data_IF_676225313456
#
_entry.id   IF_676225313456
#
_cell.length_a   1.000
_cell.length_b   1.000
_cell.length_c   1.000
_cell.angle_alpha   90.00
_cell.angle_beta   90.00
_cell.angle_gamma   90.00
#
_symmetry.space_group_name_H-M   'P 1'
#
loop_
_entity.id
_entity.type
_entity.pdbx_description
1 polymer ?
#
# COMPACT_ATOMS: atom_id res chain seq x y z
N UNK A 1 5.28 30.34 72.38
CA UNK A 1 5.93 29.85 70.84
C UNK A 1 5.12 29.06 69.90
N UNK A 2 5.04 29.73 69.32
CA UNK A 2 4.24 29.69 67.59
C UNK A 2 5.36 28.55 66.88
N UNK A 3 4.79 27.24 66.09
CA UNK A 3 5.72 26.38 65.79
C UNK A 3 5.12 27.08 64.30
N UNK A 4 5.16 27.34 63.65
CA UNK A 4 5.02 28.15 62.17
C UNK A 4 5.26 26.83 61.11
N UNK A 5 4.37 25.90 60.76
CA UNK A 5 4.64 24.93 59.77
C UNK A 5 4.36 25.46 58.72
N UNK A 6 5.58 26.09 57.90
CA UNK A 6 5.44 25.96 56.36
C UNK A 6 5.49 24.61 55.63
N UNK A 7 4.08 24.93 55.57
CA UNK A 7 3.89 24.40 54.60
C UNK A 7 3.91 24.51 53.05
N UNK A 8 4.72 24.28 52.48
CA UNK A 8 5.41 24.39 51.29
C UNK A 8 5.04 23.48 50.27
N UNK A 9 3.34 24.22 49.42
CA UNK A 9 2.94 23.74 48.52
C UNK A 9 3.86 23.34 47.50
N UNK A 10 3.89 21.24 46.95
CA UNK A 10 4.61 20.97 46.50
C UNK A 10 3.86 20.72 45.33
N UNK A 11 3.98 22.13 44.53
CA UNK A 11 4.20 22.16 43.35
C UNK A 11 4.46 20.96 42.29
N UNK A 12 3.47 19.51 42.69
CA UNK A 12 4.21 18.93 41.15
C UNK A 12 3.27 19.19 39.91
N UNK A 13 4.09 19.96 39.12
CA UNK A 13 4.44 19.86 38.08
C UNK A 13 4.35 18.81 36.99
N UNK A 14 2.65 17.64 37.09
CA UNK A 14 2.79 16.82 36.06
C UNK A 14 2.95 17.18 35.00
N UNK A 15 4.73 17.32 34.38
CA UNK A 15 5.31 17.41 33.05
C UNK A 15 4.12 15.83 32.25
N UNK A 16 2.77 16.45 31.99
CA UNK A 16 1.98 15.61 30.75
C UNK A 16 2.96 15.52 29.78
N UNK A 17 3.98 14.74 29.44
CA UNK A 17 4.47 13.98 28.35
C UNK A 17 3.20 13.80 27.51
N UNK A 18 2.70 14.77 26.73
CA UNK A 18 1.70 14.16 25.72
C UNK A 18 2.58 13.55 24.08
N UNK A 19 2.71 12.42 24.72
CA UNK A 19 3.52 11.26 23.73
C UNK A 19 2.84 11.53 22.61
N UNK A 20 2.89 12.81 21.72
CA UNK A 20 1.54 12.34 20.68
C UNK A 20 2.40 11.44 19.62
N UNK A 21 2.01 10.38 19.53
CA UNK A 21 2.47 9.19 18.36
C UNK A 21 1.74 9.62 17.36
N UNK A 22 2.58 10.68 16.57
CA UNK A 22 2.09 10.86 15.39
C UNK A 22 1.75 9.67 14.36
N UNK A 23 0.69 8.76 14.43
CA UNK A 23 0.59 8.10 13.35
C UNK A 23 1.46 8.79 12.07
N UNK A 24 2.02 8.23 11.53
CA UNK A 24 2.72 8.71 10.26
C UNK A 24 1.65 7.93 9.57
N UNK A 25 0.65 7.66 9.23
CA UNK A 25 -0.82 7.18 8.04
C UNK A 25 0.86 7.23 6.95
N UNK A 26 1.10 6.41 6.37
CA UNK A 26 1.94 6.10 5.14
C UNK A 26 0.53 6.86 4.16
N UNK A 27 0.90 8.32 4.04
CA UNK A 27 0.26 9.40 3.79
C UNK A 27 -0.27 8.74 2.14
N UNK A 28 -0.16 7.80 1.39
CA UNK A 28 -0.36 7.73 0.49
C UNK A 28 -0.38 6.13 -0.21
N UNK A 29 -0.93 5.03 0.76
CA UNK A 29 -1.55 3.99 0.55
C UNK A 29 -2.66 3.85 -0.04
N UNK A 30 -3.00 3.49 -1.17
CA UNK A 30 -4.37 3.98 -2.12
C UNK A 30 -4.45 2.69 -1.63
N UNK A 31 -6.07 2.36 -1.32
CA UNK A 31 -6.83 1.57 -0.52
C UNK A 31 -6.79 0.22 -0.86
N UNK A 32 -6.70 0.11 -2.38
CA UNK A 32 -6.34 -0.73 -3.41
C UNK A 32 -5.49 -1.23 -3.59
N UNK A 33 -4.07 -0.70 -3.18
CA UNK A 33 -2.36 -0.95 -3.17
C UNK A 33 -2.62 -2.60 -2.62
N UNK A 34 -2.73 -2.66 -1.70
CA UNK A 34 -3.08 -4.31 -0.81
C UNK A 34 -3.75 -5.07 -1.99
N UNK A 35 -5.10 -4.88 -2.17
CA UNK A 35 -5.55 -5.61 -3.00
C UNK A 35 -5.00 -6.36 -4.69
N UNK A 36 -3.88 -5.64 -4.98
CA UNK A 36 -3.27 -5.41 -6.76
C UNK A 36 -1.88 -6.49 -5.52
N UNK A 37 -1.37 -6.20 -4.73
CA UNK A 37 -0.86 -7.27 -4.09
C UNK A 37 -0.96 -8.52 -3.99
N UNK A 38 -2.06 -9.28 -3.19
CA UNK A 38 -2.63 -9.95 -3.02
C UNK A 38 -3.20 -10.73 -5.01
N UNK A 39 -3.58 -9.98 -5.54
CA UNK A 39 -4.02 -10.41 -6.98
C UNK A 39 -2.59 -10.79 -7.29
N UNK A 40 -1.61 -10.02 -6.96
CA UNK A 40 0.06 -10.46 -8.03
C UNK A 40 0.52 -11.63 -7.72
N UNK A 41 0.27 -12.38 -6.25
CA UNK A 41 0.23 -13.89 -6.10
C UNK A 41 0.09 -14.93 -6.99
N UNK A 42 -1.29 -14.35 -6.64
CA UNK A 42 -2.47 -15.29 -7.59
C UNK A 42 -2.30 -15.59 -9.13
N UNK A 43 -2.23 -14.23 -9.91
CA UNK A 43 -1.50 -14.03 -11.32
C UNK A 43 -0.29 -14.63 -11.48
N UNK A 44 0.91 -14.35 -10.68
CA UNK A 44 2.07 -14.79 -10.77
C UNK A 44 1.87 -16.22 -11.24
N UNK A 45 1.85 -16.54 -10.02
CA UNK A 45 1.59 -18.12 -9.75
C UNK A 45 0.65 -18.97 -11.16
N UNK A 46 -0.29 -18.37 -11.52
CA UNK A 46 -0.85 -19.52 -12.32
C UNK A 46 -0.05 -18.89 -13.83
N UNK A 47 0.24 -17.97 -14.22
CA UNK A 47 1.17 -17.37 -15.57
C UNK A 47 2.74 -17.93 -15.04
N UNK A 48 3.27 -18.31 -14.08
CA UNK A 48 4.78 -19.24 -14.28
C UNK A 48 4.94 -20.58 -14.66
N UNK A 49 3.64 -21.36 -14.31
CA UNK A 49 3.62 -22.56 -14.12
C UNK A 49 4.80 -23.41 -13.74
N UNK A 50 5.56 -23.01 -12.54
CA UNK A 50 6.80 -23.40 -12.15
C UNK A 50 6.48 -24.11 -10.53
N UNK A 51 7.49 -25.11 -10.31
CA UNK A 51 7.57 -25.55 -9.25
C UNK A 51 7.97 -24.61 -8.05
N UNK A 52 9.28 -23.70 -8.80
CA UNK A 52 9.85 -22.99 -8.24
C UNK A 52 9.31 -21.96 -7.23
N UNK A 53 9.83 -20.93 -6.16
CA UNK A 53 9.46 -20.63 -5.66
C UNK A 53 9.14 -18.64 -6.28
N UNK A 54 8.28 -18.34 -5.88
CA UNK A 54 7.75 -17.15 -6.78
C UNK A 54 8.09 -16.09 -5.59
N UNK A 55 7.96 -14.91 -6.06
CA UNK A 55 8.41 -13.56 -4.85
C UNK A 55 7.77 -12.46 -5.78
N UNK A 56 6.75 -11.77 -5.14
CA UNK A 56 6.40 -10.88 -5.25
C UNK A 56 7.36 -9.31 -4.82
N UNK A 57 7.10 -8.00 -5.48
CA UNK A 57 7.72 -6.82 -4.56
C UNK A 57 6.94 -6.35 -3.70
N UNK A 58 7.66 -6.23 -2.79
CA UNK A 58 6.62 -5.75 -1.47
C UNK A 58 6.23 -3.91 -1.77
N UNK A 59 6.93 -3.46 -2.80
CA UNK A 59 6.28 -2.18 -3.21
C UNK A 59 5.27 -2.34 -4.52
N UNK A 60 3.58 -1.97 -4.14
CA UNK A 60 3.38 -1.51 -5.23
C UNK A 60 3.39 0.00 -5.58
N UNK A 61 3.62 0.71 -6.86
CA UNK A 61 3.92 1.65 -7.57
C UNK A 61 2.43 2.05 -8.48
N UNK A 62 1.58 2.65 -7.96
CA UNK A 62 0.80 3.74 -8.34
C UNK A 62 1.31 4.36 -9.74
N UNK A 63 0.95 3.84 -11.16
CA UNK A 63 1.60 4.58 -12.40
C UNK A 63 0.13 5.43 -12.62
N UNK A 64 0.66 5.94 -14.14
CA UNK A 64 -0.12 7.07 -14.72
C UNK A 64 -2.05 5.81 -15.09
N UNK A 65 -3.07 6.80 -14.07
CA UNK A 65 -4.22 6.56 -14.61
C UNK A 65 -4.48 6.28 -16.41
N UNK A 66 -5.37 5.46 -16.72
CA UNK A 66 -5.86 4.73 -17.75
C UNK A 66 -7.44 5.83 -18.15
N UNK A 67 -7.41 6.45 -18.85
CA UNK A 67 -8.96 6.88 -19.16
C UNK A 67 -9.63 6.20 -20.41
N UNK A 68 -10.81 5.69 -20.10
CA UNK A 68 -11.70 5.01 -20.97
C UNK A 68 -11.92 5.63 -21.97
N UNK A 69 -11.42 4.76 -23.12
CA UNK A 69 -11.57 5.35 -24.87
C UNK A 69 -13.22 5.80 -24.89
N UNK A 70 -14.27 5.05 -24.37
CA UNK A 70 -15.68 5.28 -24.59
C UNK A 70 -16.24 6.33 -23.56
N UNK A 71 -15.61 6.75 -22.17
CA UNK A 71 -15.91 7.77 -21.59
C UNK A 71 -14.74 9.12 -21.16
N UNK A 72 -14.66 9.73 -21.76
CA UNK A 72 -12.98 10.35 -21.50
C UNK A 72 -13.29 11.09 -19.94
N UNK A 73 -14.39 10.93 -19.77
CA UNK A 73 -14.40 11.75 -18.18
C UNK A 73 -14.07 10.46 -16.77
N UNK A 74 -14.40 9.55 -17.41
CA UNK A 74 -13.81 8.77 -16.63
C UNK A 74 -12.26 7.93 -16.69
N UNK A 75 -12.03 7.88 -15.56
CA UNK A 75 -10.59 7.31 -15.48
C UNK A 75 -10.45 6.10 -14.76
N UNK A 76 -9.19 4.85 -14.91
CA UNK A 76 -9.26 3.86 -13.56
C UNK A 76 -7.70 4.26 -13.07
N UNK A 77 -7.53 3.79 -11.87
CA UNK A 77 -6.67 3.59 -11.23
C UNK A 77 -5.50 2.51 -11.39
N UNK A 78 -4.38 2.40 -11.64
CA UNK A 78 -3.39 1.56 -11.76
C UNK A 78 -2.54 1.43 -11.20
N UNK A 79 -2.45 0.30 -10.94
CA UNK A 79 -1.42 -0.43 -9.39
C UNK A 79 -0.21 -1.00 -10.38
N UNK A 80 1.25 -1.11 -10.28
CA UNK A 80 2.14 -1.99 -11.18
C UNK A 80 2.89 -2.97 -10.02
N UNK A 81 3.05 -4.21 -10.09
CA UNK A 81 3.82 -5.02 -8.99
C UNK A 81 4.65 -5.74 -10.07
N UNK A 82 5.99 -5.83 -9.67
CA UNK A 82 6.86 -6.71 -9.73
C UNK A 82 6.81 -8.00 -9.52
N UNK A 83 7.04 -9.07 -10.20
CA UNK A 83 7.22 -10.50 -9.26
C UNK A 83 8.25 -10.93 -10.26
N UNK A 84 9.09 -12.02 -9.60
CA UNK A 84 10.16 -12.87 -9.78
C UNK A 84 9.49 -14.19 -9.93
N UNK A 85 9.74 -15.54 -10.85
CA UNK A 85 9.75 -16.44 -10.78
C UNK A 85 11.08 -17.08 -11.42
N UNK A 86 11.61 -18.16 -10.96
CA UNK A 86 12.81 -18.78 -11.66
C UNK A 86 13.79 -17.45 -12.15
N UNK A 87 13.93 -17.55 -13.44
CA UNK A 87 15.27 -16.57 -13.97
C UNK A 87 13.82 -15.45 -14.90
N UNK A 88 12.65 -15.08 -14.55
CA UNK A 88 12.35 -14.13 -14.88
C UNK A 88 11.96 -13.05 -14.02
N UNK A 89 11.44 -12.12 -14.53
CA UNK A 89 10.80 -10.72 -13.78
C UNK A 89 9.56 -11.02 -14.69
N UNK A 90 8.63 -10.39 -13.93
CA UNK A 90 7.32 -10.18 -14.54
C UNK A 90 6.72 -8.72 -14.19
N UNK A 91 6.56 -7.98 -14.80
CA UNK A 91 5.08 -6.74 -14.62
C UNK A 91 3.62 -7.09 -14.65
N UNK A 92 3.52 -6.72 -13.25
CA UNK A 92 1.89 -7.23 -13.69
C UNK A 92 1.38 -5.42 -13.40
N UNK A 93 0.22 -5.22 -14.29
CA UNK A 93 -0.76 -3.96 -13.94
C UNK A 93 -2.04 -4.79 -13.37
N UNK A 94 -2.91 -3.89 -12.41
CA UNK A 94 -4.10 -3.55 -12.40
C UNK A 94 -5.12 -2.51 -12.26
N UNK A 95 -5.98 -2.69 -12.77
CA UNK A 95 -6.76 -1.79 -13.40
C UNK A 95 -8.03 -1.60 -12.51
N UNK A 96 -8.24 -0.62 -11.97
CA UNK A 96 -9.20 -0.60 -11.16
C UNK A 96 -10.40 0.92 -10.89
N UNK A 97 -11.75 0.50 -11.08
CA UNK A 97 -12.59 1.49 -11.63
C UNK A 97 -12.60 2.34 -9.95
N UNK A 98 -12.77 3.46 -10.37
CA UNK A 98 -12.74 4.08 -9.16
C UNK A 98 -14.31 4.25 -8.65
N UNK A 99 -14.74 3.59 -7.88
CA UNK A 99 -15.59 3.66 -6.96
C UNK A 99 -15.81 3.52 -5.56
N UNK A 100 -16.39 4.90 -4.55
CA UNK A 100 -16.11 5.34 -3.55
C UNK A 100 -15.88 3.57 -2.34
N UNK A 101 -15.16 3.32 -1.71
CA UNK A 101 -15.11 2.16 -0.66
C UNK A 101 -15.19 0.80 -1.35
N UNK A 102 -14.97 0.75 -2.52
CA UNK A 102 -14.63 -0.88 -3.17
C UNK A 102 -13.54 -0.63 -3.77
N UNK A 103 -12.92 -1.71 -4.40
CA UNK A 103 -11.62 -1.94 -5.31
C UNK A 103 -12.07 -2.89 -6.20
N UNK A 104 -12.50 -2.13 -7.04
CA UNK A 104 -13.53 -3.14 -8.07
C UNK A 104 -12.50 -2.89 -9.43
N UNK A 105 -11.99 -4.11 -9.65
CA UNK A 105 -10.98 -4.58 -10.20
C UNK A 105 -11.61 -4.84 -11.83
N UNK A 106 -11.02 -4.00 -13.08
CA UNK A 106 -11.72 -3.94 -14.53
C UNK A 106 -10.85 -4.58 -15.51
N UNK A 107 -9.42 -4.48 -15.02
CA UNK A 107 -8.57 -5.41 -16.10
C UNK A 107 -7.39 -5.71 -15.35
N UNK A 108 -6.79 -6.44 -15.50
CA UNK A 108 -4.89 -7.08 -15.27
C UNK A 108 -4.21 -7.34 -16.73
N UNK A 109 -2.90 -7.41 -16.26
CA UNK A 109 -2.64 -7.50 -17.65
C UNK A 109 -0.85 -8.48 -16.75
N UNK A 110 -0.26 -9.18 -17.35
CA UNK A 110 1.06 -9.71 -17.05
C UNK A 110 2.15 -9.75 -18.64
N UNK A 111 3.41 -9.09 -18.06
CA UNK A 111 4.49 -8.66 -18.97
C UNK A 111 5.61 -9.70 -18.37
N UNK A 112 5.86 -11.28 -19.46
CA UNK A 112 7.14 -11.40 -18.72
C UNK A 112 7.92 -10.99 -19.64
N UNK A 113 9.41 -10.53 -18.58
CA UNK A 113 10.72 -10.39 -18.96
C UNK A 113 11.66 -11.35 -19.30
N UNK A 114 11.92 -11.94 -19.87
CA UNK A 114 12.87 -13.07 -19.83
C UNK A 114 14.42 -12.88 -19.22
N UNK A 115 15.09 -13.31 -18.20
CA UNK A 115 16.30 -12.60 -17.82
C UNK A 115 17.26 -12.72 -19.16
N UNK A 116 18.16 -11.45 -19.62
CA UNK A 116 19.17 -11.53 -20.35
C UNK A 116 20.05 -11.83 -20.00
#
# INVERSE_FOLDING_TARGET
>A
MIARLFRHPVCATIASLLLTIGSTKAANAHPCAADAASRAVKLLALQAETDQPITISKTVTAVKPIRNPANTRQSFDVFAVKGYAYKSEYRMRFIYARIPGQCALVGQEILEHTGL
#
